data_IF_525973623637
#
_entry.id   IF_525973623637
#
_cell.length_a   1.000
_cell.length_b   1.000
_cell.length_c   1.000
_cell.angle_alpha   90.00
_cell.angle_beta   90.00
_cell.angle_gamma   90.00
#
_symmetry.space_group_name_H-M   'P 1'
#
loop_
_entity.id
_entity.type
_entity.pdbx_description
1 polymer ?
#
# COMPACT_ATOMS: atom_id res chain seq x y z
N UNK A 1 7.08 27.54 0.83
CA UNK A 1 7.52 26.36 0.40
C UNK A 1 7.16 25.89 -0.85
N UNK A 2 8.22 25.51 -1.65
CA UNK A 2 8.41 24.42 -2.28
C UNK A 2 7.48 23.03 -2.66
N UNK A 3 6.07 22.94 -3.38
CA UNK A 3 5.47 22.31 -3.27
C UNK A 3 5.06 21.56 -5.15
N UNK A 4 5.17 20.37 -5.16
CA UNK A 4 4.32 19.34 -5.89
C UNK A 4 2.55 20.54 -5.98
N UNK A 5 2.12 20.68 -6.96
CA UNK A 5 0.56 21.43 -6.72
C UNK A 5 -0.14 20.27 -7.73
N UNK A 6 -1.35 19.66 -8.33
CA UNK A 6 -2.17 19.26 -8.87
C UNK A 6 -3.15 20.74 -8.95
N UNK A 7 -3.61 20.95 -10.11
CA UNK A 7 -4.63 22.41 -10.21
C UNK A 7 -5.69 22.33 -10.83
N UNK A 8 -5.66 20.96 -10.95
CA UNK A 8 -7.19 20.36 -12.01
C UNK A 8 -6.15 19.36 -12.62
N UNK A 9 -7.37 18.03 -13.06
CA UNK A 9 -7.22 17.30 -14.70
C UNK A 9 -6.11 16.97 -14.85
N UNK A 10 -5.10 16.40 -15.21
CA UNK A 10 -3.44 16.14 -15.98
C UNK A 10 -3.11 16.94 -15.91
N UNK A 11 -3.09 17.89 -14.71
CA UNK A 11 -2.33 19.75 -14.61
C UNK A 11 -1.49 19.25 -13.47
N UNK A 12 -0.02 19.49 -13.56
CA UNK A 12 1.06 18.84 -12.35
C UNK A 12 1.86 20.07 -12.42
N UNK A 13 2.62 21.11 -11.27
CA UNK A 13 3.33 21.60 -11.23
C UNK A 13 4.05 21.98 -10.00
N UNK A 14 5.50 22.40 -10.03
CA UNK A 14 6.16 23.07 -8.88
C UNK A 14 5.55 24.39 -8.62
N UNK A 15 5.07 24.30 -7.62
CA UNK A 15 4.69 25.89 -6.64
C UNK A 15 5.36 26.60 -6.02
N UNK A 16 5.31 27.93 -5.54
CA UNK A 16 5.16 28.39 -4.32
C UNK A 16 4.51 28.39 -3.15
N UNK A 17 3.97 27.74 -2.53
CA UNK A 17 2.32 28.05 -1.48
C UNK A 17 3.51 28.79 -0.02
N UNK A 18 2.44 29.20 0.70
CA UNK A 18 2.65 29.89 1.74
C UNK A 18 2.91 28.24 2.95
N UNK A 19 3.83 28.08 3.74
CA UNK A 19 3.66 27.25 5.07
C UNK A 19 2.51 27.17 5.51
N UNK A 20 1.79 25.90 5.76
CA UNK A 20 0.69 25.73 6.11
C UNK A 20 0.58 26.45 8.08
N UNK A 21 -0.38 26.90 8.13
CA UNK A 21 -0.38 27.67 9.65
C UNK A 21 -1.18 26.51 10.73
N UNK A 22 -0.63 26.45 11.80
CA UNK A 22 -0.75 25.22 12.89
C UNK A 22 -1.76 25.56 13.18
N UNK A 23 -2.92 24.26 13.39
CA UNK A 23 -3.95 24.26 13.80
C UNK A 23 -4.31 23.57 15.19
N UNK A 24 -5.55 23.34 16.00
CA UNK A 24 -5.74 22.67 17.30
C UNK A 24 -5.20 21.02 16.84
N UNK A 25 -4.94 20.33 17.55
CA UNK A 25 -5.01 18.71 17.52
C UNK A 25 -3.42 18.45 16.45
N UNK A 26 -3.03 19.31 15.48
CA UNK A 26 -2.13 19.15 14.41
C UNK A 26 -0.62 19.31 14.72
N UNK A 27 0.57 18.65 14.15
CA UNK A 27 2.01 19.11 14.27
C UNK A 27 2.10 19.77 12.40
N UNK A 28 2.86 20.25 12.15
CA UNK A 28 3.74 20.88 11.39
C UNK A 28 4.90 19.72 11.15
N UNK A 29 5.05 18.98 9.73
CA UNK A 29 5.81 18.21 9.48
C UNK A 29 6.64 18.59 8.44
N UNK A 30 7.86 18.79 8.29
CA UNK A 30 9.02 18.55 7.65
C UNK A 30 9.31 17.61 7.03
N UNK A 31 9.08 17.72 5.61
CA UNK A 31 9.31 16.63 4.67
C UNK A 31 10.61 15.49 4.22
N UNK A 32 10.74 14.65 4.71
CA UNK A 32 12.49 14.13 4.85
C UNK A 32 12.43 13.07 3.61
N UNK A 33 11.09 12.40 3.04
CA UNK A 33 10.78 11.76 2.27
C UNK A 33 9.34 11.47 2.14
N UNK A 34 9.26 11.20 0.31
CA UNK A 34 7.92 10.79 0.07
C UNK A 34 7.95 9.89 -1.06
N UNK A 35 7.31 8.86 -1.38
CA UNK A 35 6.70 8.18 -1.81
C UNK A 35 6.11 8.27 -3.02
N UNK A 36 5.83 7.84 -4.88
CA UNK A 36 5.29 8.26 -5.30
C UNK A 36 4.21 6.71 -5.95
N UNK A 37 3.00 7.25 -5.75
CA UNK A 37 1.89 5.64 -5.68
C UNK A 37 1.26 5.88 -7.16
N UNK A 38 0.76 5.04 -7.96
CA UNK A 38 0.04 5.06 -8.94
C UNK A 38 -1.24 5.60 -8.40
N UNK A 39 -1.50 5.94 -7.48
CA UNK A 39 -2.88 6.56 -6.56
C UNK A 39 -3.05 8.03 -7.28
N UNK A 40 -1.26 8.36 -6.90
CA UNK A 40 -1.14 9.99 -7.05
C UNK A 40 -1.82 10.57 -8.90
N UNK A 41 -1.04 9.44 -9.80
CA UNK A 41 -1.63 9.83 -11.00
C UNK A 41 -2.86 9.74 -11.34
N UNK A 42 -3.39 8.46 -10.60
CA UNK A 42 -5.12 8.40 -11.01
C UNK A 42 -5.84 9.75 -10.12
N UNK A 43 -5.28 10.47 -8.83
CA UNK A 43 -5.75 11.68 -8.53
C UNK A 43 -5.78 12.72 -9.26
N UNK A 44 -4.48 12.50 -10.32
CA UNK A 44 -4.26 14.04 -11.26
C UNK A 44 -5.32 13.49 -12.31
N UNK A 45 -5.88 12.54 -12.61
CA UNK A 45 -6.29 12.23 -13.75
C UNK A 45 -7.81 12.15 -13.43
N UNK A 46 -8.29 12.03 -11.92
CA UNK A 46 -9.65 12.42 -11.86
C UNK A 46 -10.34 10.62 -11.81
N UNK A 47 -9.22 9.94 -11.56
CA UNK A 47 -10.07 8.40 -11.96
C UNK A 47 -10.18 7.83 -10.52
N UNK A 48 -9.39 8.39 -9.61
CA UNK A 48 -9.83 8.01 -8.21
C UNK A 48 -10.00 9.02 -7.21
N UNK A 49 -11.03 8.91 -6.22
CA UNK A 49 -11.76 9.98 -5.69
C UNK A 49 -12.42 11.24 -5.70
N UNK A 50 -12.88 12.02 -5.01
CA UNK A 50 -13.59 13.14 -5.37
C UNK A 50 -12.86 14.52 -4.76
N UNK A 51 -11.24 13.88 -5.51
CA UNK A 51 -10.21 15.61 -4.73
C UNK A 51 -10.91 16.86 -5.61
N UNK A 52 -11.00 17.80 -4.83
CA UNK A 52 -10.34 19.06 -5.26
C UNK A 52 -9.19 19.71 -5.52
N UNK A 53 -9.47 20.63 -6.13
CA UNK A 53 -7.98 21.26 -6.85
C UNK A 53 -8.22 22.54 -6.14
N UNK A 54 -7.12 23.41 -5.87
CA UNK A 54 -5.26 22.90 -5.92
C UNK A 54 -5.43 21.87 -4.62
N UNK A 55 -4.45 20.76 -4.85
CA UNK A 55 -3.98 20.17 -3.78
C UNK A 55 -2.71 19.63 -3.77
N UNK A 56 -2.04 19.32 -2.87
CA UNK A 56 -0.73 18.95 -2.32
C UNK A 56 -0.84 17.70 -2.80
N UNK A 57 -0.15 16.35 -3.73
CA UNK A 57 -0.11 15.23 -3.22
C UNK A 57 0.53 14.73 -2.87
N UNK A 58 0.86 13.53 -2.52
CA UNK A 58 1.81 12.22 -1.97
C UNK A 58 1.53 11.87 -0.63
N UNK A 59 0.78 10.46 -0.56
CA UNK A 59 0.35 10.14 1.02
C UNK A 59 1.50 9.14 1.33
N UNK A 60 2.53 8.52 0.94
CA UNK A 60 3.77 7.67 1.77
C UNK A 60 4.71 8.63 1.62
N UNK A 61 4.72 9.27 3.28
CA UNK A 61 5.60 10.05 3.45
C UNK A 61 6.10 10.12 4.80
N UNK A 62 7.51 10.35 5.61
CA UNK A 62 7.91 10.71 6.80
C UNK A 62 8.99 11.65 6.75
N UNK A 63 8.44 12.16 7.99
CA UNK A 63 9.64 13.60 8.38
C UNK A 63 9.66 14.01 9.78
N UNK A 64 10.15 14.91 9.89
CA UNK A 64 10.36 15.53 10.90
C UNK A 64 9.45 16.80 11.57
N UNK A 65 8.90 16.41 12.85
CA UNK A 65 7.83 17.00 13.69
C UNK A 65 8.76 18.52 13.82
N UNK A 66 8.45 19.49 13.46
CA UNK A 66 8.99 21.44 13.63
C UNK A 66 8.07 21.61 14.25
N UNK A 67 7.16 21.73 13.97
CA UNK A 67 5.72 22.90 15.29
C UNK A 67 4.57 22.08 16.04
N UNK A 68 4.35 22.39 17.02
CA UNK A 68 3.09 21.02 17.34
C UNK A 68 2.05 22.51 17.86
N UNK A 69 0.63 22.04 17.55
CA UNK A 69 -0.35 22.53 18.19
C UNK A 69 -0.19 23.10 20.21
N UNK A 70 -0.47 23.78 20.83
CA UNK A 70 -0.70 24.00 22.31
C UNK A 70 -1.21 22.56 23.28
N UNK A 71 -2.31 22.28 22.58
CA UNK A 71 -2.97 20.80 22.66
C UNK A 71 -2.18 19.76 22.24
N UNK A 72 -1.55 19.71 21.48
CA UNK A 72 -1.15 18.46 21.13
C UNK A 72 0.36 17.70 22.63
N UNK A 73 0.32 16.62 22.65
CA UNK A 73 0.64 16.47 23.73
C UNK A 73 1.70 14.86 23.15
N UNK A 74 0.89 14.04 22.08
CA UNK A 74 1.77 12.89 21.55
C UNK A 74 2.92 12.75 21.15
N UNK A 75 3.42 14.06 20.60
CA UNK A 75 4.45 14.28 19.72
C UNK A 75 5.32 15.96 20.03
N UNK A 76 6.39 15.39 19.76
CA UNK A 76 6.73 16.91 19.94
C UNK A 76 8.19 17.77 18.83
N UNK A 77 8.34 18.71 19.08
CA UNK A 77 9.56 19.06 17.80
C UNK A 77 10.93 18.57 17.90
N UNK A 78 11.06 17.75 17.10
CA UNK A 78 12.68 17.05 16.71
C UNK A 78 12.12 15.55 16.35
N UNK A 79 10.62 15.07 16.74
CA UNK A 79 10.33 13.90 16.94
C UNK A 79 10.34 13.57 15.28
N UNK A 80 10.89 12.25 14.95
CA UNK A 80 11.00 11.52 13.74
C UNK A 80 9.42 10.42 13.66
N UNK A 81 8.90 10.60 12.46
CA UNK A 81 7.41 10.43 12.27
C UNK A 81 7.36 9.74 10.80
N UNK A 82 6.80 8.66 10.56
CA UNK A 82 5.84 8.23 9.60
C UNK A 82 4.51 8.74 9.27
N UNK A 83 3.86 9.13 8.72
CA UNK A 83 2.06 9.34 8.75
C UNK A 83 1.38 8.64 8.08
N UNK A 84 0.24 7.89 8.75
CA UNK A 84 -1.06 7.37 8.82
C UNK A 84 -1.99 8.68 7.48
N UNK A 85 -1.99 8.22 6.33
CA UNK A 85 -2.41 9.20 5.62
C UNK A 85 -3.94 8.85 5.84
N UNK A 86 -4.45 7.93 6.24
CA UNK A 86 -5.82 7.64 6.35
C UNK A 86 -6.46 8.94 7.56
N UNK A 87 -7.96 9.30 7.05
CA UNK A 87 -9.27 10.56 8.00
C UNK A 87 -10.30 9.93 7.97
N UNK A 88 -10.42 8.63 8.98
CA UNK A 88 -11.63 8.31 8.72
C UNK A 88 -12.58 9.62 9.99
N UNK A 89 -14.10 9.12 9.51
CA UNK A 89 -14.91 10.28 10.46
C UNK A 89 -15.41 9.47 11.72
N UNK A 90 -14.79 8.60 12.30
CA UNK A 90 -14.72 7.56 13.41
C UNK A 90 -16.12 7.35 13.91
N UNK A 91 -17.29 7.77 13.42
CA UNK A 91 -18.78 7.33 13.49
C UNK A 91 -19.80 6.82 12.83
N UNK A 92 -19.46 6.02 11.03
CA UNK A 92 -20.32 5.57 10.46
C UNK A 92 -20.21 4.26 11.06
N UNK A 93 -20.80 3.68 10.27
CA UNK A 93 -21.19 1.66 10.59
C UNK A 93 -19.79 1.01 10.55
N UNK A 94 -18.96 1.52 9.67
CA UNK A 94 -17.45 0.41 9.50
C UNK A 94 -16.60 1.15 9.86
N UNK A 95 -16.63 2.46 10.87
CA UNK A 95 -15.38 2.89 11.78
C UNK A 95 -15.64 2.69 13.13
N UNK A 96 -17.20 2.47 13.75
CA UNK A 96 -17.62 1.24 14.78
C UNK A 96 -17.39 -0.05 15.03
N UNK A 97 -17.03 -0.69 13.44
CA UNK A 97 -16.64 -2.15 13.50
C UNK A 97 -15.09 -2.39 13.68
N UNK A 98 -14.33 -1.14 13.83
CA UNK A 98 -12.56 -1.38 13.53
C UNK A 98 -12.21 -1.42 12.26
N UNK A 99 -13.23 -1.08 10.81
CA UNK A 99 -12.68 -1.49 9.41
C UNK A 99 -12.66 0.69 8.91
N UNK A 100 -12.22 0.77 9.84
CA UNK A 100 -11.90 2.77 9.57
C UNK A 100 -11.41 2.82 8.59
N UNK A 101 -10.02 1.87 7.11
CA UNK A 101 -10.30 1.87 5.56
C UNK A 101 -11.95 1.93 5.02
N UNK A 102 -12.74 1.47 5.27
CA UNK A 102 -14.03 1.23 4.73
C UNK A 102 -14.66 2.38 5.30
N UNK A 103 -14.49 3.45 5.71
CA UNK A 103 -14.83 4.75 5.92
C UNK A 103 -15.88 5.15 4.60
N UNK A 104 -17.27 5.57 5.33
CA UNK A 104 -18.18 6.10 4.18
C UNK A 104 -17.58 7.66 3.77
N UNK A 105 -16.99 8.05 4.69
CA UNK A 105 -16.54 9.34 4.53
C UNK A 105 -14.97 9.65 4.94
N UNK A 106 -14.18 8.69 3.82
CA UNK A 106 -13.04 8.29 4.35
C UNK A 106 -12.21 9.89 3.41
N UNK A 107 -11.54 10.35 4.32
CA UNK A 107 -10.62 11.41 3.20
C UNK A 107 -9.39 10.87 4.34
N UNK A 108 -8.26 11.44 3.15
CA UNK A 108 -6.83 11.10 3.20
C UNK A 108 -5.96 12.47 2.72
N UNK A 109 -4.87 12.41 3.60
CA UNK A 109 -3.09 13.41 3.60
C UNK A 109 -2.54 12.53 1.72
N UNK A 110 -2.83 13.84 0.88
CA UNK A 110 -2.45 13.46 -0.67
C UNK A 110 -3.22 13.38 -1.42
N UNK A 111 -4.69 12.98 -1.00
CA UNK A 111 -5.50 12.72 -1.93
C UNK A 111 -7.32 13.50 -1.49
N UNK A 112 -7.22 14.03 -0.89
CA UNK A 112 -8.80 14.81 -0.31
C UNK A 112 -8.03 16.22 0.23
N UNK A 113 -6.94 15.65 1.03
CA UNK A 113 -6.16 17.01 1.65
C UNK A 113 -4.56 17.23 1.54
N UNK A 114 -4.14 18.20 1.77
CA UNK A 114 -2.51 18.18 1.55
C UNK A 114 -2.02 17.02 2.02
N UNK A 115 -0.61 16.73 1.19
CA UNK A 115 -0.70 15.45 1.77
C UNK A 115 1.63 16.16 1.83
N UNK A 116 2.31 15.04 1.11
CA UNK A 116 3.87 15.09 1.86
C UNK A 116 4.20 15.08 0.49
N UNK A 117 4.11 16.09 -0.88
CA UNK A 117 4.78 16.45 -1.85
C UNK A 117 5.19 17.88 -1.79
N UNK A 118 5.51 18.30 -0.80
CA UNK A 118 5.95 19.09 -0.36
C UNK A 118 7.42 19.66 1.26
N UNK A 119 7.82 21.00 0.95
CA UNK A 119 8.82 21.01 2.01
C UNK A 119 8.36 21.00 3.55
N UNK A 120 6.75 21.03 4.03
CA UNK A 120 5.97 20.69 5.07
C UNK A 120 4.97 20.60 4.82
N UNK A 121 4.14 19.64 5.80
CA UNK A 121 2.98 18.98 5.40
C UNK A 121 2.30 19.32 6.80
N UNK A 122 0.95 19.83 6.67
CA UNK A 122 0.05 19.72 8.34
C UNK A 122 -0.61 18.45 8.42
N UNK A 123 -0.30 17.84 9.73
CA UNK A 123 -1.01 16.64 9.88
C UNK A 123 -1.45 16.46 11.16
N UNK A 124 -2.77 15.91 11.57
CA UNK A 124 -3.15 15.62 12.82
C UNK A 124 -2.26 14.48 13.77
N UNK A 125 -1.81 15.09 14.77
CA UNK A 125 -1.22 14.30 15.68
C UNK A 125 -1.05 13.01 16.25
N UNK A 126 -2.60 12.73 15.70
CA UNK A 126 -3.15 11.25 15.59
C UNK A 126 -2.88 10.32 14.85
N UNK A 127 -2.36 10.94 13.38
CA UNK A 127 -1.86 10.23 12.41
C UNK A 127 -0.35 9.84 12.40
N UNK A 128 0.39 10.52 13.45
CA UNK A 128 1.81 10.52 13.33
C UNK A 128 2.56 9.30 14.34
N UNK A 129 3.34 8.37 14.02
CA UNK A 129 4.01 7.23 14.03
C UNK A 129 5.71 7.46 14.36
N UNK A 130 6.33 7.15 15.33
CA UNK A 130 7.59 7.34 15.68
C UNK A 130 8.41 6.28 14.93
N UNK A 131 9.26 6.48 14.12
CA UNK A 131 10.03 5.51 13.45
C UNK A 131 11.33 5.76 13.72
N UNK A 132 11.89 5.80 14.83
CA UNK A 132 12.85 6.24 15.64
C UNK A 132 14.21 6.17 14.82
N UNK A 133 15.46 5.49 14.55
CA UNK A 133 16.39 5.71 13.53
C UNK A 133 16.35 5.79 11.80
N UNK A 134 15.11 4.78 11.94
CA UNK A 134 15.10 4.51 10.32
C UNK A 134 15.31 5.94 10.14
N UNK A 135 15.80 5.34 8.41
CA UNK A 135 16.07 6.47 7.08
C UNK A 135 14.81 6.92 6.26
N UNK A 136 14.43 8.28 6.58
CA UNK A 136 13.24 8.52 6.09
C UNK A 136 12.33 8.56 4.23
N UNK A 137 13.94 8.03 3.82
CA UNK A 137 12.71 7.01 2.42
C UNK A 137 12.42 5.79 2.56
N UNK A 138 12.80 4.95 4.25
CA UNK A 138 12.80 3.63 4.51
C UNK A 138 11.32 3.92 5.65
N UNK A 139 11.19 4.80 5.87
CA UNK A 139 9.88 4.89 6.82
C UNK A 139 8.74 5.45 5.83
N UNK A 140 9.35 5.86 4.63
CA UNK A 140 7.90 6.21 3.82
C UNK A 140 7.68 5.22 3.22
N UNK A 141 8.01 3.84 3.22
CA UNK A 141 7.53 2.62 2.99
C UNK A 141 6.41 2.20 3.89
N UNK A 142 6.09 2.60 4.94
CA UNK A 142 5.59 2.02 5.56
C UNK A 142 4.20 2.40 5.72
N UNK A 143 3.37 3.22 5.12
CA UNK A 143 2.25 3.36 4.37
C UNK A 143 1.59 2.21 3.46
N UNK A 144 2.85 1.85 2.36
CA UNK A 144 2.64 0.93 1.46
C UNK A 144 2.77 -0.54 1.80
N UNK A 145 3.59 -0.59 2.30
CA UNK A 145 3.64 -1.97 3.74
C UNK A 145 2.17 -2.21 4.30
N UNK A 146 2.15 -1.23 5.18
CA UNK A 146 0.76 -1.33 6.01
C UNK A 146 -0.45 -1.70 5.00
N UNK A 147 -0.32 -1.43 4.16
CA UNK A 147 -1.38 -1.83 3.13
C UNK A 147 -1.20 -3.50 2.64
N UNK A 148 -0.17 -3.77 2.29
CA UNK A 148 -0.15 -4.96 2.01
C UNK A 148 -0.51 -5.59 3.44
N UNK A 149 0.02 -5.36 4.63
CA UNK A 149 -0.40 -5.93 5.69
C UNK A 149 -1.57 -6.16 5.61
N UNK A 150 -2.04 -5.12 5.60
CA UNK A 150 -3.90 -5.08 5.54
C UNK A 150 -4.53 -5.84 4.77
N UNK A 151 -4.15 -6.26 3.48
CA UNK A 151 -4.22 -7.15 2.51
C UNK A 151 -4.15 -8.80 2.96
N UNK A 152 -2.97 -9.10 3.75
CA UNK A 152 -3.04 -10.28 3.94
C UNK A 152 -3.55 -10.40 5.07
N UNK A 153 -3.77 -9.85 5.93
CA UNK A 153 -4.99 -9.69 6.85
C UNK A 153 -6.04 -10.28 6.31
N UNK A 154 -6.63 -8.97 5.35
CA UNK A 154 -8.03 -9.90 4.73
C UNK A 154 -8.25 -11.24 4.07
N UNK A 155 -7.13 -11.26 3.57
CA UNK A 155 -6.75 -13.11 2.85
C UNK A 155 -6.95 -14.09 3.97
N UNK A 156 -6.97 -13.72 5.66
CA UNK A 156 -6.51 -14.74 6.63
C UNK A 156 -5.35 -15.56 6.04
N UNK A 157 -4.61 -15.11 5.60
CA UNK A 157 -3.05 -16.09 5.57
C UNK A 157 -2.75 -16.55 6.50
N UNK A 158 -2.21 -17.72 6.50
CA UNK A 158 -1.21 -18.24 7.38
C UNK A 158 -0.36 -19.52 6.77
N UNK A 159 0.95 -19.07 7.04
CA UNK A 159 2.03 -19.85 6.67
C UNK A 159 2.21 -21.22 7.01
N UNK A 160 3.03 -21.78 6.02
CA UNK A 160 3.67 -23.62 7.18
C UNK A 160 2.84 -24.24 6.74
N UNK A 161 3.11 -25.57 6.93
CA UNK A 161 2.93 -26.71 6.89
C UNK A 161 1.43 -26.93 6.21
N UNK A 162 0.21 -26.16 7.28
CA UNK A 162 -1.28 -26.21 6.94
C UNK A 162 -1.75 -25.35 6.31
N UNK A 163 -0.99 -24.11 5.69
CA UNK A 163 -1.41 -23.31 5.22
C UNK A 163 -0.79 -22.83 3.95
N UNK A 164 0.14 -21.64 3.84
CA UNK A 164 0.13 -21.26 2.33
C UNK A 164 2.47 -21.51 2.62
N UNK A 165 2.38 -23.20 1.13
CA UNK A 165 3.44 -22.95 0.94
C UNK A 165 3.97 -22.37 -0.68
N UNK A 166 2.80 -22.35 -1.45
CA UNK A 166 3.26 -21.86 -2.76
C UNK A 166 2.61 -20.86 -2.82
N UNK A 167 3.34 -19.52 -3.05
CA UNK A 167 2.41 -18.34 -3.49
C UNK A 167 2.35 -17.90 -4.89
N UNK A 168 1.96 -16.92 -5.48
CA UNK A 168 2.01 -16.47 -6.78
C UNK A 168 1.59 -14.90 -6.41
N UNK A 169 1.76 -13.89 -7.11
CA UNK A 169 2.17 -12.57 -7.16
C UNK A 169 2.55 -12.08 -8.57
N UNK A 170 0.88 -11.58 -9.20
CA UNK A 170 1.02 -11.01 -10.40
C UNK A 170 1.78 -9.14 -10.51
N UNK A 171 2.72 -8.71 -10.82
CA UNK A 171 3.18 -7.48 -10.73
C UNK A 171 4.50 -7.50 -9.50
N UNK A 172 6.13 -7.31 -10.62
CA UNK A 172 6.95 -7.13 -10.32
C UNK A 172 6.72 -5.54 -9.44
N UNK A 173 5.93 -4.61 -9.25
CA UNK A 173 5.92 -2.85 -8.93
C UNK A 173 6.29 -3.31 -7.64
N UNK A 174 6.31 -1.76 -6.82
CA UNK A 174 6.84 -1.88 -5.73
C UNK A 174 5.87 -2.45 -4.44
N UNK A 175 4.11 -2.38 -4.93
CA UNK A 175 3.60 -3.64 -4.05
C UNK A 175 3.44 -4.79 -4.16
N UNK A 176 3.85 -5.18 -5.67
CA UNK A 176 4.04 -6.44 -5.83
C UNK A 176 5.37 -7.20 -5.12
N UNK A 177 6.15 -6.85 -5.04
CA UNK A 177 7.10 -7.03 -4.60
C UNK A 177 7.61 -6.67 -2.75
N UNK A 178 6.42 -6.04 -2.18
CA UNK A 178 6.44 -5.86 -1.09
C UNK A 178 5.17 -6.86 -0.32
N UNK A 179 4.51 -7.44 -1.06
CA UNK A 179 3.78 -8.69 -1.11
C UNK A 179 4.74 -9.70 -1.15
N UNK A 180 5.29 -10.14 -1.64
CA UNK A 180 5.99 -11.17 -2.15
C UNK A 180 7.14 -11.69 -1.09
N UNK A 181 8.15 -10.07 -0.65
CA UNK A 181 8.59 -10.03 0.69
C UNK A 181 7.65 -10.50 1.67
N UNK A 182 6.84 -9.82 2.23
CA UNK A 182 6.38 -10.34 3.45
C UNK A 182 5.28 -11.48 3.33
N UNK A 183 5.51 -12.29 2.41
CA UNK A 183 4.76 -13.87 2.42
C UNK A 183 6.15 -14.44 2.93
N UNK A 184 7.18 -13.95 2.32
CA UNK A 184 8.18 -14.89 2.44
C UNK A 184 9.07 -14.73 3.67
N UNK A 185 8.96 -13.39 4.52
CA UNK A 185 9.05 -12.78 5.96
C UNK A 185 8.29 -14.08 6.57
N UNK A 186 7.18 -13.68 6.23
CA UNK A 186 6.03 -14.80 7.31
C UNK A 186 6.01 -16.21 7.15
N UNK A 187 7.49 -17.18 6.15
CA UNK A 187 7.52 -18.04 6.07
C UNK A 187 6.94 -18.65 4.51
N UNK A 188 7.17 -18.34 4.10
CA UNK A 188 5.83 -19.18 2.60
C UNK A 188 7.44 -19.41 1.98
N UNK A 189 7.60 -20.80 1.76
CA UNK A 189 8.43 -21.21 1.00
C UNK A 189 8.75 -20.79 -0.29
N UNK A 190 8.01 -20.93 -1.28
CA UNK A 190 7.71 -20.88 -2.55
C UNK A 190 7.16 -19.50 -2.80
N UNK A 191 7.81 -18.47 -3.37
CA UNK A 191 7.16 -17.29 -3.35
C UNK A 191 7.36 -16.68 -4.84
N UNK A 192 6.88 -16.96 -5.77
CA UNK A 192 6.82 -16.76 -7.68
C UNK A 192 6.22 -15.31 -7.85
N UNK A 193 6.97 -14.90 -8.72
CA UNK A 193 6.25 -13.04 -8.80
C UNK A 193 6.81 -13.12 -10.74
N UNK A 194 5.18 -12.66 -10.79
CA UNK A 194 5.11 -12.78 -12.35
C UNK A 194 4.96 -11.18 -12.78
N UNK A 195 5.52 -10.81 -13.95
CA UNK A 195 6.00 -9.68 -14.76
C UNK A 195 5.95 -9.93 -16.09
N UNK A 196 5.91 -8.63 -16.80
CA UNK A 196 5.93 -9.17 -18.39
C UNK A 196 7.20 -8.11 -18.33
N UNK A 197 8.02 -7.43 -17.72
CA UNK A 197 9.38 -6.69 -17.56
C UNK A 197 10.36 -7.32 -17.53
N UNK A 198 11.35 -7.87 -18.19
CA UNK A 198 12.28 -8.41 -18.06
C UNK A 198 13.35 -8.06 -16.88
N UNK A 199 13.37 -6.78 -16.87
CA UNK A 199 14.21 -5.97 -15.67
C UNK A 199 13.97 -6.24 -14.43
N UNK A 200 12.66 -5.81 -14.45
CA UNK A 200 12.05 -5.94 -12.96
C UNK A 200 11.75 -7.93 -12.61
N UNK A 201 11.89 -8.78 -13.46
CA UNK A 201 11.91 -10.37 -13.20
C UNK A 201 13.57 -10.28 -13.07
N UNK A 202 14.55 -9.45 -13.74
CA UNK A 202 15.57 -9.37 -13.08
C UNK A 202 16.27 -9.03 -11.55
N UNK A 203 15.21 -8.07 -11.14
CA UNK A 203 15.28 -7.63 -10.15
C UNK A 203 14.90 -8.61 -8.73
N UNK A 204 13.66 -9.07 -8.92
CA UNK A 204 12.75 -9.99 -8.40
C UNK A 204 13.68 -11.73 -8.29
N UNK A 205 14.71 -11.96 -9.16
CA UNK A 205 15.57 -12.95 -8.49
C UNK A 205 16.86 -12.15 -7.75
N UNK A 206 17.26 -11.25 -7.88
CA UNK A 206 18.43 -10.63 -6.80
C UNK A 206 17.70 -10.65 -5.78
N UNK A 207 16.17 -10.27 -5.71
CA UNK A 207 15.88 -10.61 -3.84
C UNK A 207 15.64 -11.95 -3.62
N UNK A 208 15.99 -13.17 -4.53
CA UNK A 208 16.21 -14.52 -3.90
C UNK A 208 14.35 -14.81 -4.28
N UNK A 209 13.64 -14.66 -5.11
CA UNK A 209 12.27 -14.43 -5.30
C UNK A 209 12.29 -15.47 -6.39
N UNK A 210 11.20 -15.96 -6.87
CA UNK A 210 11.25 -17.42 -8.41
C UNK A 210 10.61 -16.00 -9.27
N UNK A 211 11.46 -15.49 -10.15
CA UNK A 211 10.65 -14.65 -11.53
C UNK A 211 10.18 -15.36 -12.04
N UNK A 212 9.26 -15.22 -12.71
CA UNK A 212 8.13 -16.27 -14.04
C UNK A 212 7.37 -14.86 -14.84
N UNK A 213 7.71 -15.23 -16.34
CA UNK A 213 7.37 -14.71 -16.92
C UNK A 213 5.79 -15.06 -17.17
N UNK A 214 4.80 -14.36 -17.88
CA UNK A 214 2.85 -14.94 -17.87
C UNK A 214 3.30 -15.44 -19.51
N UNK A 215 2.19 -16.12 -19.95
CA UNK A 215 2.27 -17.31 -20.42
C UNK A 215 3.95 -17.65 -21.17
N UNK A 216 4.51 -18.25 -20.48
CA UNK A 216 5.47 -18.77 -20.27
C UNK A 216 4.93 -20.53 -19.90
N UNK A 217 6.00 -21.22 -20.66
CA UNK A 217 5.54 -23.13 -20.48
C UNK A 217 5.94 -23.11 -19.00
N UNK A 218 6.55 -22.52 -17.93
CA UNK A 218 6.89 -22.62 -17.20
C UNK A 218 5.76 -22.11 -16.16
N UNK A 219 5.36 -21.05 -16.29
CA UNK A 219 3.87 -20.88 -15.46
C UNK A 219 2.31 -21.57 -16.18
N UNK A 220 2.55 -21.88 -16.69
CA UNK A 220 1.33 -22.92 -17.84
C UNK A 220 1.55 -23.99 -17.37
N UNK A 221 2.35 -24.96 -16.87
CA UNK A 221 2.21 -25.87 -16.20
C UNK A 221 1.53 -25.81 -14.24
N UNK A 222 1.95 -24.66 -14.34
CA UNK A 222 1.45 -24.71 -12.48
C UNK A 222 0.02 -24.13 -12.32
N UNK A 223 -0.89 -24.67 -13.28
CA UNK A 223 -1.88 -24.35 -12.76
C UNK A 223 -2.94 -25.19 -11.76
N UNK A 224 -3.66 -24.45 -10.83
CA UNK A 224 -3.82 -25.26 -9.76
C UNK A 224 -2.97 -25.36 -8.69
N UNK A 225 -1.72 -24.65 -8.89
CA UNK A 225 -0.25 -25.14 -7.88
C UNK A 225 -0.42 -24.27 -6.64
N UNK A 226 -1.14 -23.62 -6.18
CA UNK A 226 -0.65 -22.02 -5.62
C UNK A 226 -1.78 -22.15 -4.53
N UNK A 227 -1.64 -21.71 -3.79
CA UNK A 227 -2.45 -21.76 -2.17
C UNK A 227 -2.69 -20.71 -2.17
N UNK A 228 -1.63 -19.64 -2.82
CA UNK A 228 -2.21 -17.94 -2.21
C UNK A 228 -1.57 -17.08 -3.92
N UNK A 229 -2.81 -16.59 -4.40
CA UNK A 229 -2.06 -15.97 -5.89
C UNK A 229 -3.22 -14.56 -5.23
N UNK A 230 -2.13 -13.26 -5.56
CA UNK A 230 -2.49 -12.40 -5.51
C UNK A 230 -1.99 -11.38 -6.81
N UNK A 231 -3.00 -10.58 -7.09
CA UNK A 231 -2.72 -9.03 -8.17
C UNK A 231 -2.61 -8.01 -7.47
N UNK A 232 -0.97 -7.50 -7.96
CA UNK A 232 -0.69 -6.52 -7.85
C UNK A 232 -0.71 -5.21 -8.91
N UNK A 233 -1.36 -6.07 -9.98
CA UNK A 233 -1.30 -4.86 -11.24
C UNK A 233 -2.52 -4.58 -11.63
N UNK A 234 -3.73 -4.80 -11.13
CA UNK A 234 -4.85 -3.56 -11.68
C UNK A 234 -5.53 -3.84 -12.97
N UNK A 235 -5.10 -5.25 -13.52
CA UNK A 235 -5.62 -5.58 -14.65
C UNK A 235 -6.62 -6.37 -14.55
N UNK A 236 -7.70 -6.17 -14.95
CA UNK A 236 -8.80 -7.35 -15.00
C UNK A 236 -8.40 -8.77 -15.60
N UNK A 237 -8.34 -8.66 -16.87
CA UNK A 237 -7.73 -10.24 -17.22
C UNK A 237 -7.27 -11.11 -16.47
N UNK A 238 -5.73 -10.51 -15.42
CA UNK A 238 -4.76 -11.51 -14.71
C UNK A 238 -5.38 -11.37 -13.50
N UNK A 239 -6.53 -10.65 -12.86
CA UNK A 239 -7.77 -11.24 -11.66
C UNK A 239 -8.34 -12.25 -11.97
N UNK A 240 -8.94 -12.02 -13.26
CA UNK A 240 -10.19 -13.59 -14.18
C UNK A 240 -9.10 -14.74 -14.35
N UNK A 241 -7.65 -14.82 -14.60
CA UNK A 241 -6.93 -16.15 -14.99
C UNK A 241 -6.43 -16.39 -13.55
N UNK A 242 -6.36 -16.17 -12.14
CA UNK A 242 -5.80 -16.22 -10.81
C UNK A 242 -6.76 -16.93 -10.28
N UNK A 243 -7.85 -17.99 -10.82
CA UNK A 243 -8.66 -19.14 -9.82
C UNK A 243 -8.20 -19.73 -10.99
N UNK A 244 -7.55 -19.79 -11.76
CA UNK A 244 -6.95 -21.19 -13.14
C UNK A 244 -5.55 -21.51 -12.35
N UNK A 245 -5.29 -20.61 -11.62
CA UNK A 245 -3.41 -20.63 -10.68
C UNK A 245 -3.28 -21.12 -9.14
N UNK A 246 -4.77 -20.79 -8.59
CA UNK A 246 -5.28 -21.14 -7.73
C UNK A 246 -5.51 -22.70 -7.15
N UNK A 247 -4.52 -23.49 -6.21
CA UNK A 247 -4.67 -24.49 -5.60
C UNK A 247 -6.19 -24.82 -5.07
N UNK A 248 -6.64 -25.98 -4.88
CA UNK A 248 -7.86 -27.03 -3.94
C UNK A 248 -7.57 -26.08 -2.95
N UNK A 249 -8.89 -25.71 -1.96
CA UNK A 249 -8.78 -24.31 -0.43
C UNK A 249 -7.57 -23.36 -0.70
N UNK A 250 -7.42 -22.49 -1.90
CA UNK A 250 -6.26 -21.83 -1.98
C UNK A 250 -7.19 -20.49 -2.05
N UNK A 251 -6.42 -19.12 -1.92
CA UNK A 251 -6.62 -17.86 -1.71
C UNK A 251 -6.54 -16.85 -3.07
N UNK A 252 -7.20 -16.75 -3.32
CA UNK A 252 -7.11 -15.23 -4.50
C UNK A 252 -7.26 -13.89 -3.37
N UNK A 253 -6.00 -12.85 -3.97
CA UNK A 253 -6.03 -11.81 -3.03
C UNK A 253 -6.30 -10.36 -4.70
N UNK A 254 -7.01 -10.24 -4.62
CA UNK A 254 -7.56 -9.27 -5.07
C UNK A 254 -7.05 -7.69 -4.47
N UNK A 255 -5.57 -6.90 -4.88
CA UNK A 255 -5.44 -6.06 -4.26
C UNK A 255 -5.21 -4.77 -5.13
N UNK A 256 -4.75 -5.40 -6.46
CA UNK A 256 -4.58 -3.88 -7.36
C UNK A 256 -5.51 -3.33 -7.79
N UNK A 257 -6.02 -2.06 -7.91
CA UNK A 257 -6.98 -0.99 -8.61
C UNK A 257 -7.75 -1.58 -9.64
N UNK A 258 -8.32 -2.56 -10.41
CA UNK A 258 -9.65 -2.02 -11.68
C UNK A 258 -10.05 -0.79 -11.74
N UNK A 259 -10.25 -0.68 -13.27
CA UNK A 259 -11.38 0.14 -13.33
C UNK A 259 -12.41 -0.07 -13.04
N UNK A 260 -13.36 1.04 -12.35
CA UNK A 260 -14.50 1.07 -11.55
C UNK A 260 -15.95 -0.21 -12.19
N UNK A 261 -15.71 0.25 -13.51
CA UNK A 261 -16.42 -0.24 -14.45
C UNK A 261 -15.81 -1.87 -15.15
N UNK A 262 -14.17 -1.97 -14.74
CA UNK A 262 -13.99 -3.65 -15.41
C UNK A 262 -15.11 -4.94 -14.56
N UNK A 263 -14.82 -5.42 -15.53
CA UNK A 263 -15.83 -6.66 -15.28
C UNK A 263 -14.93 -8.06 -15.34
N UNK A 264 -14.81 -9.32 -14.67
CA UNK A 264 -14.80 -10.29 -14.51
C UNK A 264 -15.38 -12.18 -14.92
N UNK A 265 -15.10 -12.75 -15.60
CA UNK A 265 -16.07 -13.97 -15.76
C UNK A 265 -14.81 -15.18 -14.58
N UNK A 266 -15.62 -15.19 -13.99
CA UNK A 266 -15.31 -16.13 -12.81
C UNK A 266 -15.93 -17.55 -12.69
N UNK A 267 -15.82 -19.01 -13.10
CA UNK A 267 -16.63 -19.94 -12.89
C UNK A 267 -16.82 -20.40 -11.61
N UNK A 268 -18.41 -19.92 -10.73
CA UNK A 268 -19.06 -20.12 -9.67
C UNK A 268 -18.99 -21.84 -9.29
N UNK A 269 -19.38 -22.47 -9.85
CA UNK A 269 -18.43 -24.37 -9.63
C UNK A 269 -17.63 -24.39 -9.95
N UNK A 270 -16.07 -23.56 -9.94
CA UNK A 270 -14.95 -24.11 -9.52
C UNK A 270 -14.53 -23.48 -8.53
N UNK A 271 -14.99 -22.35 -7.91
CA UNK A 271 -14.78 -21.77 -6.54
C UNK A 271 -15.74 -22.29 -5.08
N UNK A 272 -17.01 -23.09 -5.91
CA UNK A 272 -17.54 -24.04 -5.03
C UNK A 272 -16.53 -25.35 -5.12
N UNK A 273 -16.73 -26.22 -6.00
CA UNK A 273 -16.08 -27.77 -5.67
C UNK A 273 -14.42 -27.32 -5.41
N UNK A 274 -14.36 -26.73 -5.00
CA UNK A 274 -12.49 -26.17 -4.64
C UNK A 274 -12.02 -25.64 -3.29
N UNK A 275 -13.60 -25.27 -2.90
CA UNK A 275 -13.44 -24.43 -2.08
C UNK A 275 -12.41 -22.95 -2.05
N UNK A 276 -12.18 -22.42 -2.85
CA UNK A 276 -11.69 -21.27 -3.39
C UNK A 276 -12.04 -20.24 -2.67
N UNK A 277 -11.21 -19.33 -2.13
CA UNK A 277 -11.79 -18.15 -1.32
C UNK A 277 -11.37 -17.07 -2.18
N UNK A 278 -11.93 -15.43 -2.23
CA UNK A 278 -12.13 -14.87 -3.01
C UNK A 278 -11.91 -13.19 -1.89
N UNK A 279 -10.50 -12.57 -1.74
CA UNK A 279 -10.81 -11.56 -0.76
C UNK A 279 -9.96 -10.11 -1.89
N UNK A 280 -10.80 -9.33 -1.18
CA UNK A 280 -10.85 -7.61 -1.34
C UNK A 280 -10.29 -7.23 -0.34
N UNK A 281 -8.75 -6.11 -0.95
CA UNK A 281 -8.27 -5.16 0.26
C UNK A 281 -8.51 -3.88 -0.59
N UNK A 282 -8.51 -3.52 0.40
CA UNK A 282 -8.61 -1.78 0.31
C UNK A 282 -8.01 -0.85 1.76
N UNK A 283 -6.48 -0.20 0.79
CA UNK A 283 -5.99 0.71 1.74
C UNK A 283 -5.56 0.13 3.07
N UNK A 284 -4.87 0.75 4.22
CA UNK A 284 -4.20 0.22 5.18
C UNK A 284 -5.49 0.41 6.56
N UNK A 285 -5.28 -0.24 7.33
CA UNK A 285 -6.15 0.05 8.53
C UNK A 285 -5.48 -0.26 10.04
N UNK A 286 -4.71 0.82 10.45
CA UNK A 286 -4.45 0.85 10.85
C UNK A 286 -2.86 0.12 11.87
N UNK A 287 -2.25 -0.17 9.93
CA UNK A 287 -1.19 -1.18 10.22
C UNK A 287 0.18 -0.53 10.27
N UNK A 288 -0.07 0.94 9.89
CA UNK A 288 1.71 1.42 9.99
C UNK A 288 2.52 1.08 11.32
N UNK A 289 2.02 1.22 12.30
CA UNK A 289 2.75 0.51 13.88
C UNK A 289 3.75 -0.67 13.35
N UNK A 290 2.80 -1.59 12.97
CA UNK A 290 3.33 -3.21 12.40
C UNK A 290 4.23 -3.03 11.27
N UNK A 291 3.83 -2.04 9.62
CA UNK A 291 4.95 -1.97 9.21
C UNK A 291 6.12 -1.35 9.73
N UNK A 292 6.05 -0.29 10.74
CA UNK A 292 7.65 0.50 10.77
C UNK A 292 8.28 -0.71 11.95
N UNK A 293 7.35 -1.51 12.63
CA UNK A 293 8.08 -2.37 13.02
C UNK A 293 9.03 -3.58 12.53
N UNK A 294 8.59 -4.43 11.05
CA UNK A 294 9.13 -4.81 10.17
C UNK A 294 10.36 -4.08 9.41
N UNK A 295 10.22 -3.17 9.17
CA UNK A 295 11.07 -1.86 8.44
C UNK A 295 12.16 -1.75 9.51
N UNK A 296 12.06 -1.48 10.94
CA UNK A 296 12.97 -1.22 11.63
C UNK A 296 14.08 -2.80 12.15
N UNK A 297 13.22 -4.26 12.20
CA UNK A 297 13.81 -5.68 12.04
C UNK A 297 15.11 -5.70 10.99
N UNK A 298 14.37 -4.97 9.67
CA UNK A 298 14.66 -5.40 8.54
C UNK A 298 16.25 -4.41 8.35
N UNK A 299 16.15 -3.40 8.36
CA UNK A 299 16.97 -1.92 8.07
C UNK A 299 17.85 -1.49 9.58
N UNK A 300 17.39 -2.01 10.43
CA UNK A 300 18.07 -1.34 11.70
C UNK A 300 19.64 -1.68 11.86
N UNK A 301 19.99 -2.83 11.09
CA UNK A 301 21.77 -3.32 10.68
C UNK A 301 22.11 -2.25 9.26
N UNK A 302 21.94 -1.77 8.73
CA UNK A 302 22.19 -1.26 7.27
C UNK A 302 22.80 0.06 7.59
N UNK A 303 23.59 -0.01 8.47
CA UNK A 303 24.80 0.93 8.41
C UNK A 303 26.05 0.30 7.69
N UNK A 304 26.00 0.99 6.07
CA UNK A 304 26.67 0.33 4.93
C UNK A 304 26.63 0.31 4.23
#
# INVERSE_FOLDING_TARGET
MKAICFTGHGKAGLADLPEPALQPGHALIEVGAAGLCHTDIDVLHGRYGSSAFPLVPGHEYAGTVVAIAEDVTTVKPGDRVAVDPNIPCGNCRACLKGLTNLCSDLKAYGVTHNGGFAGMSLVNASHLYSIGDLRFDVAALAEPLACVLNGLGAAQLKAGPRGVENALVFGAGPIGLLLALSLKAQGVPQVAVADINEYRLAFVESLGLEPVAPGSQALDKRQRSFDFVADATGMAGVVESMVGFTADGGTVLVFGVCAPDARIAVAPFEIFRRQIRIAGSHSLNHNIPQALDILKQDFSGANG
#
